data_IF_610266469045
#
_entry.id   IF_610266469045
#
_cell.length_a   1.000
_cell.length_b   1.000
_cell.length_c   1.000
_cell.angle_alpha   90.00
_cell.angle_beta   90.00
_cell.angle_gamma   90.00
#
_symmetry.space_group_name_H-M   'P 1'
#
loop_
_entity.id
_entity.type
_entity.pdbx_description
1 polymer ?
#
# COMPACT_ATOMS: atom_id res chain seq x y z
N UNK A 1 -10.04 21.07 -6.21
CA UNK A 1 -9.08 19.78 -5.07
C UNK A 1 -10.20 18.75 -4.63
N UNK A 2 -11.18 19.28 -3.93
CA UNK A 2 -12.63 18.41 -3.52
C UNK A 2 -12.63 17.54 -4.57
N UNK A 3 -13.58 17.98 -5.68
CA UNK A 3 -13.73 16.71 -6.74
C UNK A 3 -13.24 15.86 -6.75
N UNK A 4 -11.36 16.30 -6.79
CA UNK A 4 -10.63 14.99 -6.69
C UNK A 4 -9.95 13.84 -6.27
N UNK A 5 -10.65 14.86 -4.62
CA UNK A 5 -10.39 13.78 -3.47
C UNK A 5 -11.54 13.09 -3.51
N UNK A 6 -12.99 13.34 -3.35
CA UNK A 6 -13.58 12.22 -3.92
C UNK A 6 -13.78 11.25 -5.03
N UNK A 7 -12.85 11.64 -6.10
CA UNK A 7 -12.37 10.59 -6.93
C UNK A 7 -11.71 9.49 -6.56
N UNK A 8 -10.90 10.09 -5.86
CA UNK A 8 -8.97 9.23 -4.95
C UNK A 8 -10.02 8.58 -4.21
N UNK A 9 -11.29 9.05 -3.34
CA UNK A 9 -11.61 8.04 -2.56
C UNK A 9 -12.64 6.86 -2.86
N UNK A 10 -13.13 6.95 -4.22
CA UNK A 10 -13.82 6.38 -4.97
C UNK A 10 -13.20 5.39 -5.57
N UNK A 11 -12.52 5.82 -6.35
CA UNK A 11 -10.82 4.61 -6.77
C UNK A 11 -9.94 4.06 -5.83
N UNK A 12 -9.76 4.53 -4.22
CA UNK A 12 -9.06 3.73 -3.61
C UNK A 12 -10.61 2.45 -3.05
N UNK A 13 -11.48 2.60 -2.54
CA UNK A 13 -12.81 2.12 -2.93
C UNK A 13 -12.88 0.59 -3.17
N UNK A 14 -12.79 0.40 -4.82
CA UNK A 14 -12.46 -0.09 -5.79
C UNK A 14 -11.32 -1.03 -5.81
N UNK A 15 -10.05 -0.65 -4.97
CA UNK A 15 -9.04 -1.53 -4.91
C UNK A 15 -8.84 -2.10 -3.11
N UNK A 16 -9.70 -2.06 -2.44
CA UNK A 16 -9.95 -2.75 -1.41
C UNK A 16 -9.23 -4.27 -0.96
N UNK A 17 -8.96 -5.09 -1.99
CA UNK A 17 -8.92 -6.43 -2.16
C UNK A 17 -6.91 -6.64 -2.07
N UNK A 18 -6.72 -5.59 -2.82
CA UNK A 18 -4.78 -5.24 -2.87
C UNK A 18 -4.56 -4.88 -1.18
N UNK A 19 -5.42 -3.49 -1.31
CA UNK A 19 -4.92 -2.57 0.07
C UNK A 19 -5.01 -3.97 1.43
N UNK A 20 -6.04 -5.02 1.33
CA UNK A 20 -6.50 -6.17 2.56
C UNK A 20 -4.99 -7.05 2.21
N UNK A 21 -4.69 -7.40 0.90
CA UNK A 21 -3.52 -8.55 0.57
C UNK A 21 -2.38 -7.68 1.02
N UNK A 22 -1.69 -6.19 1.02
CA UNK A 22 -1.08 -5.64 1.59
C UNK A 22 -1.09 -5.32 2.86
N UNK A 23 -2.34 -5.10 3.70
CA UNK A 23 -1.91 -5.35 5.56
C UNK A 23 -1.73 -6.47 5.56
N UNK A 24 -2.32 -7.55 5.22
CA UNK A 24 -2.38 -9.08 5.48
C UNK A 24 -0.44 -9.67 5.55
N UNK A 25 -0.19 -8.83 4.30
CA UNK A 25 1.23 -9.59 4.03
C UNK A 25 2.52 -9.01 5.02
N UNK A 26 1.93 -7.83 5.69
CA UNK A 26 2.63 -7.22 7.37
C UNK A 26 1.99 -7.60 8.52
N UNK A 27 1.20 -8.32 8.59
CA UNK A 27 0.47 -9.25 9.76
C UNK A 27 1.07 -7.90 11.05
N UNK A 28 0.75 -6.77 10.59
CA UNK A 28 0.49 -5.32 11.89
C UNK A 28 -0.52 -5.75 12.99
N UNK A 29 0.06 -5.79 14.35
CA UNK A 29 -0.66 -5.74 15.00
C UNK A 29 -1.74 -4.73 15.55
N UNK A 30 -3.18 -4.47 16.01
CA UNK A 30 -4.55 -3.82 16.05
C UNK A 30 -4.22 -2.63 17.05
N UNK A 31 -2.80 -2.27 17.11
CA UNK A 31 -2.64 -1.34 18.65
C UNK A 31 -2.89 -0.03 17.94
N UNK A 32 -2.38 0.93 18.86
CA UNK A 32 -2.44 2.31 18.71
C UNK A 32 -1.55 3.00 17.53
N UNK A 33 -0.55 2.23 16.81
CA UNK A 33 0.38 2.45 15.86
C UNK A 33 -0.59 1.77 14.54
N UNK A 34 -1.81 1.35 14.31
CA UNK A 34 -2.97 0.64 13.08
C UNK A 34 -2.67 1.99 12.26
N UNK A 35 -3.21 3.47 12.82
CA UNK A 35 -3.27 4.09 12.16
C UNK A 35 -1.56 4.84 10.87
N UNK A 36 -0.78 5.06 11.65
CA UNK A 36 0.39 5.01 11.06
C UNK A 36 0.95 3.94 9.95
N UNK A 37 0.57 3.02 10.76
CA UNK A 37 0.88 1.48 9.91
C UNK A 37 0.10 2.04 8.49
N UNK A 38 -1.64 2.20 8.46
CA UNK A 38 -2.59 2.49 7.40
C UNK A 38 -1.54 3.29 7.24
N UNK A 39 -1.44 4.45 7.22
CA UNK A 39 -0.40 5.42 6.50
C UNK A 39 0.41 5.13 5.35
N UNK A 40 1.71 4.22 5.89
CA UNK A 40 2.79 3.82 5.58
C UNK A 40 2.26 2.96 4.53
N UNK A 41 1.43 2.00 4.58
CA UNK A 41 1.34 0.79 4.17
C UNK A 41 0.50 1.57 2.29
N UNK A 42 -0.68 2.87 2.61
CA UNK A 42 -1.23 3.83 1.62
C UNK A 42 -0.08 4.11 0.66
N UNK A 43 1.08 4.83 1.39
CA UNK A 43 2.26 5.07 0.85
C UNK A 43 2.91 4.38 -0.24
N UNK A 44 3.07 3.10 0.20
CA UNK A 44 3.55 2.19 -0.15
C UNK A 44 2.96 1.67 -1.56
N UNK A 45 2.02 1.45 -1.64
CA UNK A 45 0.82 0.90 -2.41
C UNK A 45 0.73 2.37 -3.49
N UNK A 46 0.60 3.70 -3.52
CA UNK A 46 0.76 4.48 -4.05
C UNK A 46 1.94 4.78 -4.73
N UNK A 47 3.23 4.49 -4.52
CA UNK A 47 4.33 4.33 -4.61
C UNK A 47 4.74 3.42 -5.59
N UNK A 48 4.34 2.32 -5.24
CA UNK A 48 4.33 1.52 -6.49
C UNK A 48 3.59 1.54 -7.60
N UNK A 49 2.80 2.06 -7.65
CA UNK A 49 1.52 2.63 -8.72
C UNK A 49 2.47 3.79 -9.64
N UNK A 50 2.70 4.64 -8.88
CA UNK A 50 3.38 5.51 -9.80
C UNK A 50 4.30 5.04 -9.90
N UNK A 51 5.52 4.27 -9.68
CA UNK A 51 6.76 4.31 -10.52
C UNK A 51 6.48 3.32 -11.19
N UNK A 52 5.78 2.20 -11.32
CA UNK A 52 5.47 1.47 -12.33
C UNK A 52 4.94 1.93 -13.65
N UNK A 53 3.83 3.03 -13.01
CA UNK A 53 3.25 4.06 -14.26
C UNK A 53 4.52 4.73 -15.10
N UNK A 54 5.37 5.13 -13.93
CA UNK A 54 6.74 6.54 -14.77
C UNK A 54 7.24 5.37 -15.71
N UNK A 55 8.00 4.27 -15.24
CA UNK A 55 9.06 3.71 -15.53
C UNK A 55 8.27 2.81 -16.77
N UNK A 56 7.72 1.85 -16.96
CA UNK A 56 6.49 1.12 -17.84
C UNK A 56 5.22 1.96 -18.78
N UNK A 57 4.88 2.92 -18.56
CA UNK A 57 4.05 3.66 -19.43
C UNK A 57 2.66 2.89 -19.33
N UNK A 58 2.43 2.21 -18.49
CA UNK A 58 1.49 1.21 -18.12
C UNK A 58 0.51 1.32 -16.69
N UNK A 59 -0.04 1.20 -16.14
CA UNK A 59 -0.35 -0.36 -14.68
C UNK A 59 0.60 -1.31 -14.71
N UNK A 60 0.79 -1.78 -12.76
CA UNK A 60 1.21 -3.04 -13.04
C UNK A 60 0.40 -3.95 -13.03
N UNK A 61 0.47 -5.01 -13.63
CA UNK A 61 -0.08 -6.45 -13.76
C UNK A 61 0.11 -6.83 -12.49
N UNK A 62 -1.07 -8.17 -12.58
CA UNK A 62 -1.45 -8.92 -11.38
C UNK A 62 -0.25 -9.41 -10.87
N UNK A 63 1.16 -10.06 -11.52
CA UNK A 63 1.84 -10.98 -11.17
C UNK A 63 2.80 -9.98 -10.48
N UNK A 64 3.36 -8.62 -11.27
CA UNK A 64 3.95 -7.72 -10.47
C UNK A 64 3.48 -6.96 -9.42
N UNK A 65 1.98 -6.99 -8.86
CA UNK A 65 1.96 -6.63 -7.72
C UNK A 65 2.61 -8.06 -6.56
N UNK A 66 2.03 -8.93 -7.04
CA UNK A 66 2.01 -10.25 -6.45
C UNK A 66 3.64 -9.78 -6.08
N UNK A 67 4.69 -9.86 -6.81
CA UNK A 67 6.01 -9.72 -6.51
C UNK A 67 6.40 -8.66 -5.76
N UNK A 68 5.58 -7.65 -6.27
CA UNK A 68 5.77 -6.62 -4.90
C UNK A 68 5.20 -6.93 -3.46
N UNK A 69 4.27 -7.43 -3.24
CA UNK A 69 3.47 -8.18 -1.78
C UNK A 69 4.94 -8.80 -1.62
N UNK A 70 5.21 -9.54 -1.80
CA UNK A 70 6.24 -10.87 -1.30
C UNK A 70 7.67 -10.08 -1.17
N UNK A 71 8.27 -9.26 -1.87
CA UNK A 71 8.97 -8.13 -1.82
C UNK A 71 9.00 -7.20 -0.28
N UNK A 72 8.09 -6.55 -0.14
CA UNK A 72 7.25 -6.11 1.16
C UNK A 72 7.50 -7.13 2.19
N UNK A 73 7.18 -8.45 2.16
CA UNK A 73 6.69 -9.37 3.14
C UNK A 73 8.13 -9.82 3.87
N UNK A 74 9.54 -9.44 2.70
CA UNK A 74 10.85 -9.84 3.30
C UNK A 74 11.65 -8.94 4.01
N UNK A 75 10.76 -7.58 3.85
CA UNK A 75 10.95 -6.45 4.73
C UNK A 75 9.91 -6.07 6.09
N UNK A 76 9.32 -6.92 6.18
CA UNK A 76 8.18 -6.82 7.26
C UNK A 76 9.03 -6.60 8.63
N UNK A 77 10.11 -6.98 9.17
CA UNK A 77 10.70 -7.00 10.68
C UNK A 77 11.26 -5.16 10.39
N UNK A 78 11.88 -4.59 8.92
CA UNK A 78 12.39 -3.32 9.24
C UNK A 78 11.09 -2.31 9.83
N UNK A 79 9.48 -2.73 9.10
CA UNK A 79 8.36 -2.04 9.70
C UNK A 79 7.77 -2.45 11.02
N UNK A 80 8.28 -3.63 11.54
CA UNK A 80 7.57 -3.11 13.23
C UNK A 80 9.13 -3.01 14.32
N UNK A 81 10.03 -2.63 13.36
CA UNK A 81 10.78 -1.29 14.17
C UNK A 81 10.92 0.04 14.63
N UNK A 82 9.68 0.39 13.58
CA UNK A 82 8.73 1.67 13.32
C UNK A 82 7.70 1.62 14.71
N UNK A 83 8.46 2.29 15.60
CA UNK A 83 7.32 3.24 16.83
C UNK A 83 7.03 4.60 16.31
N UNK A 84 5.76 4.93 15.89
CA UNK A 84 4.99 6.04 16.32
C UNK A 84 4.94 6.55 17.60
N UNK A 85 5.28 7.88 17.76
CA UNK A 85 5.63 8.81 19.16
C UNK A 85 4.32 9.71 18.37
#
# INVERSE_FOLDING_TARGET
MQKIMQEKIHETMVKVKEITLLINSLELSSDVNSFGYGVMIGRLYNSFYYQSRRILKRDPTEQEFSDFIELVKEHRSKFLEISFS
#
